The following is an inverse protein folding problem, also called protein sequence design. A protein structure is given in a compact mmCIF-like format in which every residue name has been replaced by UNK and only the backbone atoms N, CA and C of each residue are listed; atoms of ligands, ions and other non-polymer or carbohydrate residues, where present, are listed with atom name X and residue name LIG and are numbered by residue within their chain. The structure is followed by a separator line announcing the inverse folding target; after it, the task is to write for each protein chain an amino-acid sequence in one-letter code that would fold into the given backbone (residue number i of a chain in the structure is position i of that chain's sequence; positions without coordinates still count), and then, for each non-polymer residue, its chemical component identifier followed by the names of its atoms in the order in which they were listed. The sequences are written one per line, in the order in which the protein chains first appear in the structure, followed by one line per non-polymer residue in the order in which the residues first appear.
data_IF_354253692891
#
_entry.id   IF_354253692891
#
_cell.length_a   1.000
_cell.length_b   1.000
_cell.length_c   1.000
_cell.angle_alpha   90.00
_cell.angle_beta   90.00
_cell.angle_gamma   90.00
#
_symmetry.space_group_name_H-M   'P 1'
#
loop_
_entity.id
_entity.type
_entity.pdbx_description
1 polymer ?
#
# COMPACT_ATOMS: atom_id res chain seq x y z
N UNK A 1 12.59 -8.69 -11.40
CA UNK A 1 13.45 -7.66 -11.09
C UNK A 1 12.04 -6.71 -9.98
N UNK A 2 10.94 -6.61 -9.90
CA UNK A 2 10.54 -5.93 -9.43
C UNK A 2 9.88 -7.01 -8.18
N UNK A 3 10.10 -8.24 -8.07
CA UNK A 3 9.93 -8.96 -6.81
C UNK A 3 10.97 -9.02 -5.17
N UNK A 4 12.59 -8.44 -6.06
CA UNK A 4 13.61 -8.22 -4.91
C UNK A 4 13.53 -6.89 -4.87
N UNK A 5 13.41 -6.33 -5.78
CA UNK A 5 12.89 -4.83 -5.20
C UNK A 5 11.90 -4.71 -3.67
N UNK A 6 10.24 -5.10 -4.23
CA UNK A 6 9.91 -5.52 -2.99
C UNK A 6 9.91 -5.81 -1.82
N UNK A 7 10.92 -7.22 -1.87
CA UNK A 7 11.57 -7.73 -0.75
C UNK A 7 12.52 -6.68 0.19
N UNK A 8 12.84 -6.23 -0.88
CA UNK A 8 14.11 -5.16 -0.04
C UNK A 8 13.68 -3.91 0.42
N UNK A 9 12.46 -3.63 0.12
CA UNK A 9 11.81 -2.47 0.51
C UNK A 9 10.81 -3.11 1.77
N UNK A 10 10.29 -3.76 1.98
CA UNK A 10 9.67 -4.86 2.90
C UNK A 10 10.52 -4.64 3.92
N UNK A 11 11.85 -5.02 3.64
CA UNK A 11 12.85 -5.42 5.05
C UNK A 11 13.61 -3.84 4.90
N UNK A 12 13.69 -3.19 4.44
CA UNK A 12 13.86 -1.71 5.00
C UNK A 12 12.66 -0.99 5.84
N UNK A 13 11.55 -0.83 5.18
CA UNK A 13 10.52 -1.00 6.09
C UNK A 13 10.47 -1.60 7.41
N UNK A 14 10.49 -2.76 8.14
CA UNK A 14 10.08 -3.81 8.98
C UNK A 14 11.68 -3.14 9.67
N UNK A 15 13.43 -3.05 9.33
CA UNK A 15 13.85 -2.36 10.11
C UNK A 15 14.16 -0.83 10.98
N UNK A 16 13.15 0.11 9.80
CA UNK A 16 12.32 0.90 10.36
C UNK A 16 11.41 1.37 11.32
N UNK A 17 11.21 0.28 11.85
CA UNK A 17 9.26 -0.02 12.37
C UNK A 17 9.38 0.39 13.97
N UNK A 18 10.85 0.86 14.45
CA UNK A 18 10.62 1.19 15.94
C UNK A 18 11.24 -0.18 16.70
N UNK A 19 10.58 -1.35 16.34
CA UNK A 19 10.89 -2.23 17.42
C UNK A 19 12.44 -2.71 17.22
N UNK A 20 13.27 -2.50 15.87
CA UNK A 20 14.30 -3.31 15.54
C UNK A 20 15.25 -1.50 15.81
N UNK A 21 14.96 -0.70 15.86
CA UNK A 21 15.39 0.95 15.84
C UNK A 21 15.08 1.72 16.80
N UNK A 22 15.27 2.26 17.76
CA UNK A 22 14.43 3.40 18.67
C UNK A 22 14.61 4.83 17.88
N UNK A 23 13.90 4.93 17.90
CA UNK A 23 13.45 6.46 17.40
C UNK A 23 13.92 7.60 17.70
N UNK A 24 14.41 7.56 19.17
CA UNK A 24 14.36 8.58 20.22
C UNK A 24 16.25 8.83 19.58
N UNK A 25 17.40 7.58 19.53
CA UNK A 25 18.59 7.58 19.41
C UNK A 25 18.95 7.87 17.83
N UNK A 26 17.94 8.54 16.66
CA UNK A 26 17.96 8.69 15.44
C UNK A 26 18.96 10.22 15.53
N UNK A 27 19.74 10.62 14.44
CA UNK A 27 20.20 11.96 14.49
C UNK A 27 19.12 12.86 13.91
N UNK A 28 19.32 13.97 14.03
CA UNK A 28 17.75 15.10 13.69
C UNK A 28 17.55 14.77 11.96
N UNK A 29 18.95 14.06 10.82
CA UNK A 29 18.69 13.87 9.67
C UNK A 29 17.96 13.18 9.36
N UNK A 30 17.76 12.17 9.99
CA UNK A 30 17.23 11.02 9.89
C UNK A 30 15.82 10.77 10.03
N UNK A 31 15.13 11.26 11.02
CA UNK A 31 14.27 11.30 11.92
C UNK A 31 12.87 11.20 10.91
N UNK A 32 13.52 12.07 9.76
CA UNK A 32 12.04 11.90 8.58
C UNK A 32 11.55 10.35 7.99
N UNK A 33 12.89 9.33 8.53
CA UNK A 33 12.68 8.11 7.37
C UNK A 33 11.99 7.34 8.40
N UNK A 34 11.24 6.79 9.60
CA UNK A 34 10.65 6.23 10.21
C UNK A 34 9.07 6.83 9.39
N UNK A 35 9.35 7.94 9.32
CA UNK A 35 7.43 8.47 9.17
C UNK A 35 7.45 7.74 7.44
N UNK A 36 8.39 7.53 6.56
CA UNK A 36 7.77 7.48 5.51
C UNK A 36 7.60 6.02 5.51
N UNK A 37 7.89 5.16 6.21
CA UNK A 37 7.29 3.57 6.75
C UNK A 37 5.98 3.05 6.89
N UNK A 38 5.36 2.22 6.63
CA UNK A 38 4.17 1.86 6.73
C UNK A 38 3.99 0.70 7.82
N UNK A 39 4.93 0.64 8.02
CA UNK A 39 5.33 -1.04 9.46
C UNK A 39 5.50 -0.17 10.41
N UNK A 40 5.85 1.32 10.38
CA UNK A 40 5.62 1.84 11.39
C UNK A 40 4.62 2.28 12.50
N UNK A 41 3.97 2.69 11.77
CA UNK A 41 2.50 3.18 12.08
C UNK A 41 1.96 2.17 12.29
N UNK A 42 2.42 0.99 11.76
CA UNK A 42 1.13 -0.19 11.52
C UNK A 42 1.48 -1.00 13.55
N UNK A 43 3.05 -1.17 13.53
CA UNK A 43 3.15 -1.57 14.89
C UNK A 43 3.02 -0.57 15.71
N UNK A 44 3.10 0.52 15.66
CA UNK A 44 2.25 1.43 16.48
C UNK A 44 0.78 0.96 16.69
N UNK A 45 -0.19 0.55 16.15
CA UNK A 45 -1.34 0.53 16.30
C UNK A 45 -1.30 -0.86 17.26
N UNK A 46 -1.24 -1.85 16.44
CA UNK A 46 -0.69 -3.50 17.09
C UNK A 46 -0.48 -2.98 18.93
N UNK A 47 0.64 -3.02 18.78
CA UNK A 47 1.65 -2.86 20.33
C UNK A 47 0.37 -1.87 21.36
N UNK A 48 0.04 -0.95 20.46
CA UNK A 48 -1.27 0.03 21.34
C UNK A 48 -2.19 -0.58 21.61
N UNK A 49 -2.75 -1.25 20.85
CA UNK A 49 -4.17 -2.42 20.69
C UNK A 49 -3.72 -3.44 21.88
N UNK A 50 -2.35 -3.78 21.93
CA UNK A 50 -2.32 -5.52 22.44
C UNK A 50 -1.77 -4.75 24.22
N UNK A 51 -1.04 -3.69 24.42
CA UNK A 51 -0.51 -3.72 25.58
C UNK A 51 -1.83 -2.55 26.24
N UNK A 52 -2.76 -2.31 25.48
CA UNK A 52 -3.72 -1.48 26.38
C UNK A 52 -4.18 -2.50 27.51
N UNK A 53 -4.11 -1.92 29.05
CA UNK A 53 -4.24 -2.66 30.08
C UNK A 53 -3.61 -3.74 30.73
N UNK A 54 -2.83 -4.10 30.01
CA UNK A 54 -1.75 -5.33 30.28
C UNK A 54 -0.67 -4.92 30.88
N UNK A 55 -0.19 -5.37 32.22
CA UNK A 55 1.08 -4.95 33.23
C UNK A 55 1.71 -6.17 33.00
N UNK A 56 3.26 -5.70 32.58
CA UNK A 56 4.00 -6.96 32.70
C UNK A 56 5.13 -7.02 33.34
N UNK A 57 5.42 -8.51 33.96
CA UNK A 57 6.23 -8.31 35.05
C UNK A 57 7.69 -8.99 34.47
N UNK A 58 8.37 -7.88 34.54
CA UNK A 58 9.79 -8.04 34.63
C UNK A 58 10.69 -8.34 35.60
N UNK A 59 11.24 -9.69 35.23
CA UNK A 59 12.21 -10.44 36.40
C UNK A 59 13.58 -10.49 35.50
N UNK A 60 14.43 -9.86 36.53
CA UNK A 60 15.96 -9.33 36.33
C UNK A 60 16.86 -9.79 37.35
N UNK A 61 17.73 -10.91 36.74
CA UNK A 61 18.21 -11.92 37.29
C UNK A 61 19.52 -11.05 38.66
N UNK A 62 19.28 -10.57 39.42
CA UNK A 62 20.19 -10.04 40.35
C UNK A 62 18.93 -8.47 41.37
N UNK A 63 17.91 -8.75 40.74
CA UNK A 63 16.77 -7.24 41.18
C UNK A 63 15.35 -7.32 41.60
N UNK A 64 15.05 -6.83 42.33
CA UNK A 64 13.26 -7.50 42.50
C UNK A 64 12.32 -6.91 41.12
N UNK A 65 11.55 -8.21 41.34
CA UNK A 65 10.39 -8.51 40.37
C UNK A 65 9.42 -6.73 40.38
N UNK A 66 9.64 -6.19 39.11
CA UNK A 66 8.76 -4.74 39.13
C UNK A 66 8.25 -4.64 37.78
N UNK A 67 6.85 -5.05 38.10
CA UNK A 67 5.50 -4.68 37.92
C UNK A 67 5.59 -3.82 36.93
N UNK A 68 5.76 -3.45 35.40
CA UNK A 68 6.22 -2.44 34.31
C UNK A 68 4.62 -2.59 34.04
N UNK A 69 3.64 -0.86 34.09
CA UNK A 69 2.75 -0.58 33.26
C UNK A 69 3.17 -0.60 31.73
N UNK A 70 2.53 -1.43 30.89
CA UNK A 70 2.72 -0.71 29.51
C UNK A 70 2.54 0.15 29.07
N UNK A 71 2.21 1.20 29.43
CA UNK A 71 2.78 2.54 29.05
C UNK A 71 3.70 3.17 29.19
N UNK A 72 4.54 2.50 30.32
CA UNK A 72 6.09 2.82 30.33
C UNK A 72 6.98 2.61 29.47
N UNK A 73 6.70 0.80 29.34
CA UNK A 73 7.56 -0.07 28.05
C UNK A 73 6.88 1.03 26.41
N UNK A 74 5.80 1.35 26.18
CA UNK A 74 5.56 1.80 25.01
C UNK A 74 5.91 3.22 25.13
N UNK A 75 6.63 3.85 26.16
CA UNK A 75 7.29 4.99 26.07
C UNK A 75 9.20 4.76 25.81
N UNK A 76 9.01 3.20 26.22
CA UNK A 76 10.98 2.93 26.09
C UNK A 76 11.06 2.82 24.75
N UNK A 77 10.16 2.07 23.95
CA UNK A 77 10.48 1.59 22.49
C UNK A 77 10.16 3.24 21.79
N UNK A 78 9.53 4.67 22.30
CA UNK A 78 9.30 5.85 21.72
C UNK A 78 8.05 5.78 20.74
N UNK A 79 6.85 4.95 21.19
CA UNK A 79 5.64 4.63 20.22
C UNK A 79 4.70 5.44 21.52
N UNK A 80 3.87 6.35 20.38
CA UNK A 80 3.03 7.10 21.46
C UNK A 80 1.63 7.07 21.18
N UNK A 81 0.94 6.45 22.60
CA UNK A 81 -0.05 5.95 22.86
C UNK A 81 -1.52 7.12 22.01
N UNK A 82 -0.96 7.97 22.18
CA UNK A 82 -2.00 9.49 22.11
C UNK A 82 -2.65 9.52 20.54
N UNK A 83 -1.68 8.90 19.40
CA UNK A 83 -1.98 8.81 18.26
C UNK A 83 -2.37 8.19 17.33
N UNK A 84 -2.71 7.35 17.48
CA UNK A 84 -3.25 5.71 16.98
C UNK A 84 -4.19 6.26 16.11
N UNK A 85 -5.36 7.24 15.97
CA UNK A 85 -6.22 7.42 14.93
C UNK A 85 -5.82 8.27 13.52
N UNK A 86 -4.68 8.91 13.95
CA UNK A 86 -3.47 9.33 12.83
C UNK A 86 -3.27 8.50 12.08
N UNK A 87 -2.23 7.45 12.91
CA UNK A 87 -1.45 6.46 12.58
C UNK A 87 -2.54 5.71 11.62
N UNK A 88 -3.62 5.12 12.09
CA UNK A 88 -4.17 4.82 11.41
C UNK A 88 -4.95 5.24 9.63
N UNK A 89 -4.60 6.60 10.00
CA UNK A 89 -5.02 7.51 8.93
C UNK A 89 -4.44 7.61 7.85
N UNK A 90 -2.32 7.79 8.22
CA UNK A 90 -2.04 7.55 7.67
C UNK A 90 -1.73 6.41 6.80
N UNK A 91 -1.62 4.95 7.46
CA UNK A 91 -1.42 3.63 6.54
C UNK A 91 -2.48 3.93 5.48
N UNK A 92 -4.12 4.52 6.08
CA UNK A 92 -5.51 4.19 5.09
C UNK A 92 -4.59 4.80 3.37
N UNK A 93 -4.09 6.25 3.66
CA UNK A 93 -3.29 6.67 3.03
C UNK A 93 -2.50 6.37 2.36
N UNK A 94 -1.73 5.53 2.50
CA UNK A 94 -0.55 4.91 2.20
C UNK A 94 -1.02 3.30 0.82
N UNK A 95 -2.02 2.96 1.65
CA UNK A 95 -3.13 2.21 0.45
C UNK A 95 -3.34 2.56 -0.44
N UNK A 96 -4.37 3.32 -0.35
CA UNK A 96 -5.13 4.37 -1.44
C UNK A 96 -4.27 5.26 -2.22
N UNK A 97 -3.24 5.33 -1.58
CA UNK A 97 -2.07 6.22 -2.59
C UNK A 97 -1.51 5.46 -3.26
N UNK A 98 -0.95 3.53 -2.93
CA UNK A 98 -0.54 2.93 -4.04
C UNK A 98 -1.61 2.49 -4.88
N UNK A 99 -2.66 2.18 -4.35
CA UNK A 99 -3.61 1.52 -5.09
C UNK A 99 -3.96 3.05 -6.23
N UNK A 100 -3.86 3.97 -5.63
CA UNK A 100 -4.02 5.41 -7.15
C UNK A 100 -3.43 5.17 -7.78
N UNK A 101 -1.97 4.82 -7.81
CA UNK A 101 -0.89 4.77 -8.45
C UNK A 101 -1.16 3.55 -9.71
N UNK A 102 -1.36 2.81 -8.93
CA UNK A 102 -1.56 1.81 -10.07
C UNK A 102 -2.63 1.31 -11.12
N UNK A 103 -3.82 1.89 -10.21
CA UNK A 103 -5.02 2.59 -11.06
C UNK A 103 -4.70 3.08 -12.70
N UNK A 104 -3.72 4.34 -12.24
CA UNK A 104 -3.30 5.37 -12.97
C UNK A 104 -2.28 4.81 -14.12
N UNK A 105 -1.55 4.21 -13.40
CA UNK A 105 -0.37 3.88 -15.04
C UNK A 105 -1.63 2.73 -15.65
N UNK A 106 -2.71 1.64 -14.66
CA UNK A 106 -2.92 0.84 -15.71
C UNK A 106 -4.49 1.64 -16.64
N UNK A 107 -4.54 3.15 -16.42
CA UNK A 107 -5.45 3.85 -17.32
C UNK A 107 -4.72 4.64 -18.79
N UNK A 108 -3.43 4.67 -18.03
CA UNK A 108 -2.80 5.25 -18.88
C UNK A 108 -2.34 4.13 -20.36
N UNK A 109 -2.14 3.05 -19.61
CA UNK A 109 -1.44 1.77 -20.30
C UNK A 109 -2.79 1.45 -21.36
N UNK A 110 -3.98 1.52 -20.69
CA UNK A 110 -5.31 0.86 -21.14
C UNK A 110 -5.42 2.53 -22.49
N UNK A 111 -5.39 3.32 -22.23
CA UNK A 111 -5.79 4.01 -23.23
C UNK A 111 -4.96 3.87 -23.93
N UNK A 112 -3.75 4.21 -24.12
CA UNK A 112 -2.12 4.40 -25.13
C UNK A 112 -2.65 2.90 -25.97
N UNK A 113 -3.35 2.09 -25.49
CA UNK A 113 -3.46 0.39 -26.03
C UNK A 113 -4.85 0.49 -27.36
N UNK A 114 -6.06 0.44 -26.44
CA UNK A 114 -7.09 0.36 -27.00
C UNK A 114 -6.76 1.42 -29.14
N UNK A 115 -6.18 2.45 -29.45
CA UNK A 115 -6.36 3.38 -30.34
C UNK A 115 -5.31 2.61 -31.09
N UNK A 116 -4.37 1.73 -30.52
CA UNK A 116 -3.56 0.36 -32.09
C UNK A 116 -4.09 -0.19 -32.19
N UNK A 117 -5.10 -1.21 -31.21
CA UNK A 117 -5.48 -1.94 -31.38
C UNK A 117 -6.39 -1.57 -32.25
N UNK A 118 -7.19 -0.76 -32.35
CA UNK A 118 -8.54 -0.20 -32.99
C UNK A 118 -7.97 0.09 -34.60
N UNK A 119 -6.52 0.77 -34.91
CA UNK A 119 -5.92 0.75 -35.95
C UNK A 119 -5.68 -0.64 -36.70
N UNK A 120 -4.93 -1.65 -35.62
CA UNK A 120 -4.89 -3.11 -36.33
C UNK A 120 -6.10 -3.77 -36.77
N UNK A 121 -7.32 -4.06 -36.50
CA UNK A 121 -8.24 -4.21 -36.90
C UNK A 121 -8.68 -3.50 -37.67
N UNK A 122 -8.74 -2.24 -38.04
CA UNK A 122 -9.30 -1.34 -39.30
C UNK A 122 -8.31 -1.72 -40.63
N UNK A 123 -6.74 -1.67 -40.24
CA UNK A 123 -6.04 -1.93 -41.40
C UNK A 123 -6.33 -3.61 -41.82
N UNK A 124 -6.58 -4.64 -40.76
CA UNK A 124 -7.23 -5.56 -41.56
C UNK A 124 -8.63 -5.76 -42.30
N UNK A 125 -9.32 -5.25 -42.01
CA UNK A 125 -10.80 -5.07 -42.52
C UNK A 125 -10.58 -4.27 -43.36
N UNK A 126 -9.96 -3.39 -44.04
CA UNK A 126 -9.36 -2.45 -45.26
C UNK A 126 -8.70 -3.63 -45.92
N UNK A 127 -7.78 -4.52 -45.70
CA UNK A 127 -7.01 -5.09 -46.64
C UNK A 127 -8.03 -6.61 -47.09
N UNK A 128 -8.99 -6.64 -46.42
CA UNK A 128 -9.63 -8.06 -46.81
C UNK A 128 -11.55 -7.81 -46.54
N UNK A 129 -11.86 -7.41 -47.41
CA UNK A 129 -13.12 -7.27 -47.42
C UNK A 129 -13.69 -6.12 -48.41
N UNK A 130 -14.67 -6.58 -49.56
CA UNK A 130 -15.78 -5.40 -49.95
C UNK A 130 -17.09 -6.33 -48.92
N UNK A 131 -17.12 -5.79 -47.86
CA UNK A 131 -18.49 -5.53 -47.45
C UNK A 131 -18.83 -4.76 -46.40
N UNK A 132 -19.39 -3.95 -47.01
CA UNK A 132 -20.28 -2.85 -46.18
C UNK A 132 -21.29 -3.52 -44.95
N UNK A 133 -20.39 -3.31 -43.93
CA UNK A 133 -21.34 -3.70 -42.92
C UNK A 133 -21.50 -2.55 -42.20
N UNK A 134 -22.38 -2.05 -42.63
CA UNK A 134 -23.18 -0.01 -42.09
C UNK A 134 -23.86 -1.07 -40.74
N UNK A 135 -23.56 -0.77 -39.60
CA UNK A 135 -23.79 -1.21 -38.56
C UNK A 135 -24.09 -0.24 -37.20
N UNK A 136 -25.15 0.86 -37.29
CA UNK A 136 -25.36 1.70 -36.53
C UNK A 136 -25.71 1.15 -34.95
N UNK A 137 -24.94 1.71 -34.31
CA UNK A 137 -25.19 1.31 -32.57
C UNK A 137 -26.59 1.97 -32.03
N UNK A 138 -27.96 1.54 -32.08
CA UNK A 138 -28.36 1.82 -31.08
C UNK A 138 -29.24 1.06 -30.46
N UNK A 139 -28.78 1.19 -29.01
CA UNK A 139 -29.07 0.54 -27.65
C UNK A 139 -28.99 -0.99 -27.40
N UNK A 140 -28.14 -1.64 -27.63
CA UNK A 140 -27.45 -2.50 -26.69
C UNK A 140 -28.58 -3.97 -27.42
N UNK A 141 -28.95 -4.35 -28.92
CA UNK A 141 -29.61 -5.24 -29.46
C UNK A 141 -28.45 -5.21 -30.63
N UNK A 142 -28.26 -6.25 -31.12
CA UNK A 142 -26.82 -6.87 -32.41
C UNK A 142 -28.19 -7.68 -32.97
N UNK A 143 -28.80 -6.65 -33.69
CA UNK A 143 -29.63 -7.32 -35.11
C UNK A 143 -28.60 -7.56 -36.26
N UNK A 144 -28.29 -8.29 -36.66
CA UNK A 144 -27.21 -8.54 -37.54
C UNK A 144 -28.39 -9.14 -39.02
N UNK A 145 -28.96 -8.16 -39.62
CA UNK A 145 -29.22 -8.92 -40.74
C UNK A 145 -28.53 -9.10 -42.43
N UNK A 146 -28.40 -9.84 -42.24
CA UNK A 146 -27.04 -10.49 -43.06
C UNK A 146 -28.31 -10.56 -44.86
N UNK A 147 -27.95 -9.60 -45.38
CA UNK A 147 -28.72 -9.51 -47.00
C UNK A 147 -27.46 -10.82 -47.89
N UNK A 148 -27.94 -11.87 -48.18
CA UNK A 148 -27.30 -12.45 -49.27
C UNK A 148 -27.23 -11.31 -50.98
#
# INVERSE_FOLDING_TARGET
AACLLGVVLMLVSTTLSGLNLNHETLPSALRWLPRTSFCSYAFEILLTTELKGTTVLVEIPGAPAVRLHSRVMLDLFGLHIENVTADLLALTMFVVGAFGINVAILAIKLDRTIPKLRRRICNCCARNTPIELSGTLKNGTLNQTIKL
#
